data_IF_370924330174
#
_entry.id   IF_370924330174
#
_cell.length_a   1.000
_cell.length_b   1.000
_cell.length_c   1.000
_cell.angle_alpha   90.00
_cell.angle_beta   90.00
_cell.angle_gamma   90.00
#
_symmetry.space_group_name_H-M   'P 1'
#
loop_
_entity.id
_entity.type
_entity.pdbx_description
1 polymer ?
#
# COMPACT_ATOMS: atom_id res chain seq x y z
N UNK A 1 -4.40 8.74 26.34
CA UNK A 1 -3.39 9.02 25.85
C UNK A 1 -2.35 7.50 26.30
N UNK A 2 -2.04 7.56 25.22
CA UNK A 2 -1.10 5.87 25.20
C UNK A 2 -0.37 6.27 23.92
N UNK A 3 0.69 6.50 23.75
CA UNK A 3 2.18 6.75 23.04
C UNK A 3 2.70 5.71 24.03
N UNK A 4 2.73 4.34 23.18
CA UNK A 4 3.70 3.17 23.99
C UNK A 4 4.84 3.17 23.55
N UNK A 5 5.87 3.61 24.42
CA UNK A 5 7.38 3.76 24.57
C UNK A 5 8.02 2.27 22.51
N UNK A 6 8.38 4.05 22.13
CA UNK A 6 9.45 3.19 21.07
C UNK A 6 10.22 2.41 21.58
N UNK A 7 10.84 0.96 21.86
CA UNK A 7 11.79 0.26 22.02
C UNK A 7 13.49 0.90 21.98
N UNK A 8 14.20 1.65 22.37
CA UNK A 8 14.79 2.81 22.44
C UNK A 8 16.20 1.94 21.80
N UNK A 9 16.23 0.23 21.74
CA UNK A 9 17.10 -0.68 21.49
C UNK A 9 16.89 -1.01 19.97
N UNK A 10 15.49 -0.74 19.59
CA UNK A 10 14.54 -0.81 18.03
C UNK A 10 15.45 0.39 16.98
N UNK A 11 16.19 0.42 16.00
CA UNK A 11 16.84 1.51 15.46
C UNK A 11 15.70 1.44 14.31
N UNK A 12 15.50 0.92 13.40
CA UNK A 12 14.09 0.93 12.66
C UNK A 12 13.00 -0.06 12.91
N UNK A 13 12.11 0.96 13.09
CA UNK A 13 10.36 0.39 13.13
C UNK A 13 10.29 -0.74 11.82
N UNK A 14 10.79 -0.32 10.72
CA UNK A 14 10.35 -0.82 9.48
C UNK A 14 11.59 -2.14 9.27
N UNK A 15 11.04 -3.06 8.99
CA UNK A 15 11.96 -4.41 8.20
C UNK A 15 11.42 -4.50 7.02
N UNK A 16 12.35 -4.52 6.18
CA UNK A 16 12.56 -5.28 4.67
C UNK A 16 12.17 -6.65 4.45
N UNK A 17 11.03 -6.70 4.20
CA UNK A 17 10.52 -8.10 3.95
C UNK A 17 12.10 -8.50 2.47
N UNK A 18 12.29 -7.85 1.68
CA UNK A 18 13.00 -8.38 1.04
C UNK A 18 14.82 -9.24 1.02
N UNK A 19 14.61 -8.63 2.78
CA UNK A 19 16.28 -8.85 3.06
C UNK A 19 16.30 -10.41 3.58
N UNK A 20 17.19 -11.02 2.93
CA UNK A 20 17.43 -12.43 2.51
C UNK A 20 18.12 -13.16 4.00
N UNK A 21 18.85 -12.78 4.54
CA UNK A 21 19.39 -13.04 5.77
C UNK A 21 18.68 -12.85 7.19
N UNK A 22 19.13 -13.36 8.16
CA UNK A 22 18.42 -13.71 9.65
C UNK A 22 17.77 -12.48 10.19
N UNK A 23 17.46 -12.57 11.74
CA UNK A 23 17.10 -11.14 11.88
C UNK A 23 18.35 -10.39 12.42
N UNK A 24 19.17 -11.09 13.26
CA UNK A 24 20.35 -10.66 13.73
C UNK A 24 21.13 -10.54 12.60
N UNK A 25 21.43 -10.94 11.42
CA UNK A 25 22.22 -9.93 10.56
C UNK A 25 21.80 -8.76 9.80
N UNK A 26 20.20 -8.76 9.97
CA UNK A 26 19.45 -7.36 9.76
C UNK A 26 19.79 -6.25 10.67
N UNK A 27 19.55 -6.77 11.76
CA UNK A 27 19.86 -5.61 13.03
C UNK A 27 20.89 -5.14 12.93
N UNK A 28 22.30 -5.85 12.77
CA UNK A 28 23.52 -5.97 12.73
C UNK A 28 23.82 -4.72 11.28
N UNK A 29 23.05 -5.02 10.23
CA UNK A 29 23.61 -4.66 9.15
C UNK A 29 22.92 -3.10 9.30
N UNK A 30 21.70 -2.70 9.79
CA UNK A 30 20.78 -1.60 10.17
C UNK A 30 22.03 -0.80 11.34
N UNK A 31 22.82 -2.00 12.13
CA UNK A 31 23.77 -1.11 12.99
C UNK A 31 25.05 -0.75 12.41
N UNK A 32 25.59 -0.89 11.12
CA UNK A 32 26.57 -0.57 10.66
C UNK A 32 26.54 0.40 9.64
N UNK A 33 25.00 0.04 8.64
CA UNK A 33 24.74 0.70 7.81
C UNK A 33 25.34 2.63 7.58
N UNK A 34 25.22 3.04 6.52
CA UNK A 34 25.29 4.51 6.24
C UNK A 34 24.23 4.81 5.68
N UNK A 35 23.26 4.08 5.35
CA UNK A 35 22.13 4.47 4.42
C UNK A 35 20.99 5.02 5.75
N UNK A 36 20.38 5.87 5.02
CA UNK A 36 18.99 6.19 5.63
C UNK A 36 17.85 6.52 4.51
N UNK A 37 17.05 5.63 4.81
CA UNK A 37 15.55 6.20 4.25
C UNK A 37 14.53 7.09 4.53
N UNK A 38 14.51 7.83 3.95
CA UNK A 38 13.71 9.29 4.20
C UNK A 38 12.22 8.87 2.60
N UNK A 39 11.05 9.09 3.65
CA UNK A 39 9.76 8.31 3.34
C UNK A 39 8.81 10.09 3.73
N UNK A 40 7.54 9.92 3.23
CA UNK A 40 6.59 11.16 3.27
C UNK A 40 6.77 12.35 2.23
N UNK A 41 8.06 12.03 1.64
CA UNK A 41 8.64 13.05 0.62
C UNK A 41 7.63 13.61 -0.13
N UNK A 42 7.50 14.74 -0.15
CA UNK A 42 6.87 15.44 -1.88
C UNK A 42 6.70 14.44 -3.34
N UNK A 43 5.97 14.18 -3.72
CA UNK A 43 6.47 13.76 -5.03
C UNK A 43 7.26 15.09 -5.68
N UNK A 44 7.02 16.08 -5.54
CA UNK A 44 7.58 17.06 -6.54
C UNK A 44 9.23 17.09 -5.84
N UNK A 45 9.39 17.12 -4.84
CA UNK A 45 11.28 16.92 -4.29
C UNK A 45 11.59 16.76 -5.34
N UNK A 46 12.66 17.64 -5.59
CA UNK A 46 13.64 17.87 -6.14
C UNK A 46 14.78 16.57 -5.65
N UNK A 47 16.23 16.19 -6.32
CA UNK A 47 16.75 15.56 -5.71
C UNK A 47 17.95 16.63 -4.91
N UNK A 48 17.92 17.95 -5.73
CA UNK A 48 18.53 19.13 -5.21
C UNK A 48 18.32 19.62 -3.97
N UNK A 49 17.13 19.55 -3.39
CA UNK A 49 16.47 20.31 -2.38
C UNK A 49 16.67 18.86 -1.14
N UNK A 50 16.48 17.53 -1.39
CA UNK A 50 16.67 16.93 -0.49
C UNK A 50 18.61 17.15 -0.13
N UNK A 51 19.64 17.10 -0.91
CA UNK A 51 20.66 17.66 -0.69
C UNK A 51 21.11 18.65 0.50
N UNK A 52 20.51 19.81 -0.31
CA UNK A 52 20.66 20.39 0.69
C UNK A 52 19.74 20.25 2.05
N UNK A 53 19.19 19.98 2.55
CA UNK A 53 18.40 19.57 3.64
C UNK A 53 19.50 18.80 4.40
N UNK A 54 19.76 17.27 3.52
CA UNK A 54 20.78 16.45 4.00
C UNK A 54 22.42 16.81 4.49
N UNK A 55 22.44 17.54 3.53
CA UNK A 55 23.67 18.20 3.95
C UNK A 55 24.07 18.96 5.02
N UNK A 56 22.91 19.20 5.74
CA UNK A 56 22.76 19.46 6.97
C UNK A 56 23.06 18.93 8.29
N UNK A 57 23.34 17.48 8.26
CA UNK A 57 23.81 16.45 8.86
C UNK A 57 25.07 15.62 8.51
N UNK A 58 25.70 16.01 7.50
CA UNK A 58 26.83 15.19 7.67
C UNK A 58 27.23 15.31 5.59
N UNK A 59 28.16 14.86 5.51
CA UNK A 59 28.68 14.52 4.03
C UNK A 59 28.27 13.42 3.47
N UNK A 60 27.07 13.76 2.50
CA UNK A 60 26.23 13.12 1.24
C UNK A 60 27.10 12.47 0.20
N UNK A 61 27.40 11.06 0.46
CA UNK A 61 28.05 10.21 -0.93
C UNK A 61 27.20 9.94 -2.13
N UNK A 62 25.61 9.89 -1.51
CA UNK A 62 25.07 8.94 -2.79
C UNK A 62 23.50 9.58 -2.36
N UNK A 63 22.81 10.42 -3.50
CA UNK A 63 21.24 10.58 -3.08
C UNK A 63 20.53 9.07 -4.39
N UNK A 64 19.49 8.56 -3.88
CA UNK A 64 19.08 7.78 -4.81
C UNK A 64 17.41 8.30 -4.66
N UNK A 65 17.00 8.79 -5.48
CA UNK A 65 15.59 8.88 -5.54
C UNK A 65 14.36 7.87 -5.72
N UNK A 66 13.51 7.59 -4.64
CA UNK A 66 12.69 6.62 -5.34
C UNK A 66 11.72 7.04 -6.15
N UNK A 67 11.56 5.84 -7.31
CA UNK A 67 10.82 5.92 -8.78
C UNK A 67 9.74 4.68 -8.72
N UNK A 68 7.94 5.51 -9.08
CA UNK A 68 7.34 4.09 -9.27
C UNK A 68 7.33 3.19 -10.11
N UNK A 69 7.56 2.11 -9.80
CA UNK A 69 7.53 1.28 -10.94
C UNK A 69 7.35 1.34 -12.36
N UNK A 70 6.32 1.78 -12.41
CA UNK A 70 5.24 1.97 -13.98
C UNK A 70 6.06 3.07 -14.37
N UNK A 71 5.25 4.32 -14.07
CA UNK A 71 5.91 5.96 -14.42
C UNK A 71 7.15 6.19 -14.32
N UNK A 72 7.92 6.02 -13.17
CA UNK A 72 9.17 6.24 -13.83
C UNK A 72 9.49 7.83 -13.33
N UNK A 73 8.63 8.33 -12.05
CA UNK A 73 8.39 9.58 -11.84
C UNK A 73 8.83 8.98 -9.89
N UNK A 74 9.16 10.47 -9.68
CA UNK A 74 9.40 10.69 -8.14
C UNK A 74 7.93 9.77 -7.58
N UNK A 75 8.37 9.19 -6.05
CA UNK A 75 7.20 8.50 -5.34
C UNK A 75 7.13 8.74 -4.33
N UNK A 76 7.55 9.72 -3.67
CA UNK A 76 7.76 9.96 -2.15
C UNK A 76 8.88 9.59 -0.88
N UNK A 77 9.91 9.26 -1.97
CA UNK A 77 10.62 8.44 -0.85
C UNK A 77 12.12 8.58 -1.57
N UNK A 78 12.91 8.91 -1.13
CA UNK A 78 14.32 8.27 -1.71
C UNK A 78 15.63 7.18 -0.39
N UNK A 79 16.52 7.05 -1.17
CA UNK A 79 17.64 6.21 -0.27
C UNK A 79 19.09 7.82 -0.27
N UNK A 80 19.67 7.85 0.74
CA UNK A 80 20.77 9.02 1.63
C UNK A 80 21.77 8.25 1.94
N UNK A 81 22.71 8.23 1.26
CA UNK A 81 24.02 7.02 1.96
C UNK A 81 25.21 8.36 1.88
N UNK A 82 25.65 8.46 3.21
CA UNK A 82 26.41 9.13 3.48
C UNK A 82 28.00 8.65 3.59
N UNK A 83 29.08 9.04 4.05
CA UNK A 83 30.71 8.66 4.39
C UNK A 83 30.52 8.32 5.89
N UNK A 84 29.95 8.86 6.89
CA UNK A 84 30.15 8.52 8.22
C UNK A 84 28.73 7.57 8.56
N UNK A 85 28.74 6.87 9.75
CA UNK A 85 27.94 6.07 10.71
C UNK A 85 27.65 7.65 11.24
N UNK A 86 27.96 8.53 11.88
CA UNK A 86 27.54 9.38 12.82
C UNK A 86 26.77 10.70 11.70
N UNK A 87 26.70 10.73 10.85
CA UNK A 87 26.14 11.76 10.08
C UNK A 87 24.47 11.38 9.80
N UNK A 88 24.66 9.77 9.57
CA UNK A 88 23.38 9.12 9.66
C UNK A 88 22.55 9.23 10.45
N UNK A 89 23.07 8.81 11.78
CA UNK A 89 22.79 9.24 13.05
C UNK A 89 22.12 10.55 13.33
N UNK A 90 22.85 11.47 12.87
CA UNK A 90 22.75 12.84 12.76
C UNK A 90 21.39 13.26 11.91
N UNK A 91 21.27 12.77 10.77
CA UNK A 91 20.08 12.43 10.09
C UNK A 91 18.92 11.88 10.69
N UNK A 92 18.68 10.90 11.34
CA UNK A 92 17.61 10.08 11.58
C UNK A 92 17.46 11.03 12.68
N UNK A 93 18.28 11.72 14.17
CA UNK A 93 17.53 12.60 14.95
C UNK A 93 17.54 13.45 14.91
N UNK A 94 18.40 14.48 14.07
CA UNK A 94 17.63 15.96 13.78
C UNK A 94 17.07 16.55 12.16
N UNK A 95 16.72 15.37 11.58
CA UNK A 95 16.26 15.83 10.41
C UNK A 95 14.96 15.08 10.79
N UNK A 96 14.41 13.88 10.59
CA UNK A 96 12.89 13.02 11.03
C UNK A 96 12.42 13.86 11.16
N UNK A 97 11.04 14.16 10.68
CA UNK A 97 10.13 14.95 11.27
C UNK A 97 10.23 16.67 10.78
N UNK A 98 11.19 16.62 10.46
CA UNK A 98 11.22 18.28 9.78
C UNK A 98 9.91 18.21 8.51
N UNK A 99 10.18 19.57 8.75
CA UNK A 99 9.13 20.22 6.66
C UNK A 99 10.12 20.05 5.96
N UNK A 100 9.50 19.59 4.70
CA UNK A 100 9.98 19.70 3.28
C UNK A 100 8.90 19.48 2.39
N UNK A 101 8.76 20.70 2.17
CA UNK A 101 7.52 21.15 0.48
C UNK A 101 6.28 20.69 1.63
N UNK A 102 6.10 21.30 2.44
CA UNK A 102 5.28 21.57 3.43
C UNK A 102 4.84 19.65 3.78
N UNK A 103 5.26 18.76 3.58
CA UNK A 103 5.45 17.47 4.87
C UNK A 103 6.62 17.53 5.73
N UNK A 104 5.85 16.15 7.22
CA UNK A 104 6.67 15.83 7.41
C UNK A 104 7.53 14.79 7.33
N UNK A 105 8.86 15.14 6.91
CA UNK A 105 9.26 13.67 7.00
C UNK A 105 10.02 12.66 7.25
N UNK A 106 9.48 11.46 6.86
CA UNK A 106 10.18 10.30 8.13
C UNK A 106 11.57 9.79 7.54
N UNK A 107 12.79 10.43 8.67
CA UNK A 107 13.88 9.25 8.39
C UNK A 107 14.05 8.01 9.06
N UNK A 108 14.56 7.11 8.58
CA UNK A 108 14.68 5.78 9.33
C UNK A 108 15.81 4.90 9.23
N UNK A 109 16.57 4.00 9.90
CA UNK A 109 17.76 3.60 9.36
C UNK A 109 17.55 2.68 8.09
N UNK A 110 18.37 2.45 7.44
CA UNK A 110 18.24 1.29 6.32
C UNK A 110 19.24 0.51 6.43
N UNK A 111 19.29 -0.66 6.20
CA UNK A 111 20.46 -1.93 6.28
C UNK A 111 21.34 -1.75 4.71
N UNK A 112 21.06 -0.79 3.74
CA UNK A 112 22.35 -0.76 3.08
C UNK A 112 21.11 -0.77 1.59
N UNK A 113 21.71 0.27 0.59
CA UNK A 113 21.48 0.23 -0.71
C UNK A 113 22.02 -0.79 -1.90
N UNK A 114 20.80 -1.61 -2.08
CA UNK A 114 20.62 -2.34 -3.66
C UNK A 114 19.90 -1.89 -4.61
N UNK A 115 20.52 -2.39 -5.91
CA UNK A 115 20.18 -2.23 -7.44
C UNK A 115 18.26 -3.21 -7.19
N UNK A 116 17.27 -2.12 -7.62
CA UNK A 116 16.18 -2.20 -7.29
C UNK A 116 15.11 -1.95 -6.52
N UNK A 117 15.65 -1.65 -5.02
CA UNK A 117 15.36 -1.08 -4.04
C UNK A 117 14.68 0.67 -4.68
N UNK A 118 15.32 1.01 -5.51
CA UNK A 118 14.62 2.85 -5.89
C UNK A 118 13.21 2.15 -6.57
N UNK A 119 12.79 1.26 -6.80
CA UNK A 119 11.57 1.40 -7.21
C UNK A 119 10.32 1.06 -5.91
N UNK A 120 8.97 1.87 -6.69
CA UNK A 120 7.94 1.24 -5.39
C UNK A 120 7.45 0.08 -5.54
N UNK A 121 6.64 -0.42 -4.54
CA UNK A 121 6.36 -1.41 -4.45
C UNK A 121 5.02 -1.97 -4.05
N UNK A 122 4.01 -0.60 -4.09
CA UNK A 122 2.78 -0.66 -3.97
C UNK A 122 1.99 -1.37 -5.37
N UNK A 123 0.62 -1.57 -5.32
CA UNK A 123 0.19 -2.22 -6.44
C UNK A 123 -0.04 -1.70 -7.57
N UNK A 124 0.15 -0.43 -7.41
CA UNK A 124 0.01 0.45 -8.65
C UNK A 124 1.63 0.99 -9.10
N UNK A 125 2.41 0.27 -8.50
CA UNK A 125 3.79 1.16 -8.89
C UNK A 125 4.16 1.94 -7.81
N UNK A 126 3.83 2.36 -6.93
CA UNK A 126 4.17 3.67 -6.21
C UNK A 126 4.76 2.71 -4.40
N UNK A 127 5.10 4.33 -3.90
CA UNK A 127 5.09 3.79 -2.50
C UNK A 127 3.88 2.85 -1.99
N UNK A 128 4.13 1.78 -1.13
CA UNK A 128 3.73 0.81 -0.63
C UNK A 128 2.57 1.64 0.60
N UNK A 129 3.40 2.63 1.26
CA UNK A 129 3.16 3.28 2.61
C UNK A 129 1.64 4.46 2.00
N UNK A 130 2.21 5.18 1.15
CA UNK A 130 1.24 6.08 0.41
C UNK A 130 -0.28 5.26 -0.21
N UNK A 131 0.05 4.69 -0.71
CA UNK A 131 -1.02 3.75 -1.28
C UNK A 131 -1.88 3.15 0.10
N UNK A 132 -1.38 2.22 0.92
CA UNK A 132 -1.87 1.95 2.35
C UNK A 132 -2.77 3.08 2.86
N UNK A 133 -2.03 4.74 2.76
CA UNK A 133 -2.42 6.00 3.29
C UNK A 133 -3.94 6.47 2.78
N UNK A 134 -3.34 6.66 1.35
CA UNK A 134 -4.59 6.57 0.52
C UNK A 134 -6.09 5.61 0.49
N UNK A 135 -6.01 4.58 0.63
CA UNK A 135 -7.39 3.52 0.90
C UNK A 135 -7.66 4.09 1.98
N UNK A 136 -6.68 4.46 3.32
CA UNK A 136 -7.17 4.97 4.36
C UNK A 136 -8.68 5.84 4.53
N UNK A 137 -7.59 6.67 3.63
CA UNK A 137 -8.59 8.71 3.38
C UNK A 137 -9.95 7.84 2.91
N UNK A 138 -9.98 7.16 1.60
CA UNK A 138 -10.70 6.98 1.00
C UNK A 138 -12.32 6.30 1.80
N UNK A 139 -11.57 5.45 2.60
CA UNK A 139 -12.80 4.71 3.75
C UNK A 139 -13.16 5.63 5.01
N UNK A 140 -12.46 6.84 4.50
CA UNK A 140 -13.41 7.79 5.97
C UNK A 140 -12.47 7.61 6.79
N UNK A 141 -11.20 7.17 7.07
CA UNK A 141 -10.11 7.36 7.94
C UNK A 141 -9.06 8.89 8.49
N UNK A 142 -9.18 9.16 9.59
CA UNK A 142 -8.44 10.29 9.84
C UNK A 142 -6.69 10.15 9.80
N UNK A 143 -6.43 10.58 8.60
CA UNK A 143 -4.80 11.08 8.40
C UNK A 143 -3.94 11.29 9.77
N UNK A 144 -2.97 10.37 9.97
CA UNK A 144 -2.37 10.33 11.29
C UNK A 144 -0.81 10.58 10.17
N UNK A 145 0.02 11.80 10.44
CA UNK A 145 1.50 12.37 9.44
C UNK A 145 2.56 11.61 9.93
N UNK A 146 1.89 11.23 11.67
CA UNK A 146 3.35 10.16 12.47
C UNK A 146 2.96 8.91 12.62
N UNK A 147 2.31 8.96 12.18
CA UNK A 147 1.71 6.94 12.42
C UNK A 147 2.57 6.22 12.05
N UNK A 148 3.09 4.44 12.66
CA UNK A 148 4.19 4.31 12.07
C UNK A 148 3.19 3.36 10.87
N UNK A 149 4.03 2.86 9.91
CA UNK A 149 3.09 2.05 9.38
C UNK A 149 2.68 0.93 9.77
N UNK A 150 1.60 0.63 10.31
CA UNK A 150 1.05 -0.63 10.59
C UNK A 150 1.58 -2.12 9.20
N UNK A 151 2.73 -2.12 9.54
CA UNK A 151 3.34 -3.35 8.56
C UNK A 151 2.99 -4.61 9.38
N UNK A 152 1.29 -5.05 8.95
CA UNK A 152 0.89 -6.80 9.11
C UNK A 152 1.31 -6.63 10.66
N UNK A 153 0.50 -6.80 11.51
CA UNK A 153 -0.09 -7.83 13.06
C UNK A 153 -0.35 -9.23 11.12
N UNK A 154 0.61 -10.24 11.71
CA UNK A 154 0.19 -11.11 10.82
C UNK A 154 -1.12 -11.56 10.41
N UNK A 155 -1.72 -12.01 9.46
CA UNK A 155 -2.50 -12.86 8.98
C UNK A 155 -3.36 -13.56 9.56
N UNK A 156 -4.13 -12.68 10.66
CA UNK A 156 -5.48 -13.31 11.01
C UNK A 156 -6.56 -13.23 9.71
N UNK A 157 -7.06 -14.46 9.31
CA UNK A 157 -7.85 -14.65 8.39
C UNK A 157 -8.86 -14.05 8.55
N UNK A 158 -9.31 -13.22 8.08
CA UNK A 158 -10.25 -12.49 8.22
C UNK A 158 -11.71 -13.98 8.02
N UNK A 159 -11.65 -14.55 8.80
CA UNK A 159 -12.77 -15.90 8.18
C UNK A 159 -14.37 -15.01 8.49
N UNK A 160 -15.48 -14.97 7.34
CA UNK A 160 -16.83 -14.64 7.46
C UNK A 160 -17.39 -15.52 7.73
N UNK A 161 -17.84 -15.39 9.47
CA UNK A 161 -18.88 -16.14 9.87
C UNK A 161 -18.63 -16.24 11.61
N UNK A 162 -19.90 -15.94 12.30
CA UNK A 162 -20.97 -16.60 12.07
C UNK A 162 -20.77 -15.97 14.00
N UNK A 163 -22.42 -15.93 14.39
CA UNK A 163 -22.88 -15.74 15.70
C UNK A 163 -22.46 -14.80 17.06
N UNK A 164 -23.53 -13.87 17.10
CA UNK A 164 -24.24 -13.96 18.00
C UNK A 164 -25.74 -13.11 17.82
N UNK A 165 -26.64 -14.15 18.25
CA UNK A 165 -27.32 -14.24 19.27
C UNK A 165 -27.73 -13.63 20.00
N UNK A 166 -29.06 -13.03 19.33
CA UNK A 166 -29.74 -12.39 20.23
C UNK A 166 -30.61 -12.79 20.97
N UNK A 167 -31.09 -13.88 22.14
CA UNK A 167 -31.65 -14.27 23.19
C UNK A 167 -32.96 -13.35 23.59
N UNK A 168 -33.94 -13.00 22.88
CA UNK A 168 -35.13 -12.34 23.61
C UNK A 168 -36.01 -12.29 22.26
N UNK A 169 -36.92 -13.43 22.26
CA UNK A 169 -38.80 -12.86 22.19
C UNK A 169 -38.97 -14.62 22.16
N UNK A 170 -38.86 -15.42 23.13
CA UNK A 170 -39.59 -16.43 23.43
C UNK A 170 -40.86 -15.70 24.04
N UNK A 171 -42.05 -15.42 23.72
CA UNK A 171 -43.30 -15.49 23.64
C UNK A 171 -44.46 -15.15 22.06
N UNK A 172 -45.11 -16.44 21.79
CA UNK A 172 -46.58 -16.54 21.59
C UNK A 172 -46.63 -16.65 20.36
N UNK A 173 -47.74 -18.25 20.26
CA UNK A 173 -48.30 -18.63 19.14
C UNK A 173 -47.76 -20.04 18.97
N UNK A 174 -47.75 -21.36 19.79
CA UNK A 174 -49.16 -22.38 19.96
C UNK A 174 -49.83 -22.34 18.42
N UNK A 175 -49.65 -23.63 18.40
CA UNK A 175 -50.21 -24.79 17.15
C UNK A 175 -50.45 -24.80 16.14
N UNK A 176 -50.01 -26.22 15.37
CA UNK A 176 -50.90 -26.99 14.77
C UNK A 176 -50.12 -28.34 14.33
N UNK A 177 -50.17 -29.55 14.60
CA UNK A 177 -50.40 -30.24 13.85
C UNK A 177 -50.27 -30.79 12.73
N UNK A 178 -49.02 -31.42 12.09
CA UNK A 178 -49.26 -32.74 12.03
C UNK A 178 -48.39 -33.99 11.51
N UNK A 179 -48.16 -35.33 11.33
CA UNK A 179 -47.36 -35.69 11.42
C UNK A 179 -47.07 -36.72 10.05
N UNK A 180 -45.75 -37.09 9.53
CA UNK A 180 -45.49 -38.11 9.38
C UNK A 180 -44.33 -39.18 8.77
N UNK A 181 -43.53 -40.10 9.16
CA UNK A 181 -42.75 -41.16 9.31
C UNK A 181 -42.74 -41.51 7.37
N UNK A 182 -41.61 -42.30 7.24
CA UNK A 182 -40.90 -43.71 6.59
C UNK A 182 -40.46 -43.05 5.44
N UNK A 183 -39.32 -43.23 5.50
CA UNK A 183 -38.36 -44.32 4.66
C UNK A 183 -38.25 -44.34 2.51
N UNK A 184 -37.41 -44.58 1.92
CA UNK A 184 -36.69 -45.47 1.28
C UNK A 184 -37.19 -44.91 -0.09
N UNK A 185 -36.43 -44.90 -1.29
CA UNK A 185 -36.10 -45.13 -2.70
C UNK A 185 -36.09 -46.05 -3.42
N UNK A 186 -36.31 -46.34 -4.52
CA UNK A 186 -35.71 -45.69 -5.84
C UNK A 186 -37.03 -45.79 -6.87
N UNK A 187 -35.94 -44.82 -8.45
CA UNK A 187 -36.10 -45.29 -9.27
C UNK A 187 -36.84 -44.61 -10.39
N UNK A 188 -36.51 -43.80 -11.35
CA UNK A 188 -36.68 -43.61 -12.64
C UNK A 188 -36.10 -42.82 -13.23
N UNK A 189 -34.98 -43.13 -14.81
CA UNK A 189 -34.14 -42.46 -15.57
C UNK A 189 -35.20 -41.41 -16.32
N UNK A 190 -34.40 -40.18 -16.44
CA UNK A 190 -34.26 -39.09 -17.67
C UNK A 190 -33.41 -39.12 -18.07
N UNK A 191 -32.82 -39.43 -19.37
CA UNK A 191 -31.96 -38.80 -20.72
C UNK A 191 -31.06 -37.81 -20.85
N UNK A 192 -29.53 -37.93 -21.02
CA UNK A 192 -28.89 -36.94 -20.90
C UNK A 192 -29.31 -36.45 -22.63
N UNK A 193 -29.41 -35.33 -22.95
CA UNK A 193 -29.36 -34.61 -23.81
C UNK A 193 -28.11 -33.49 -23.69
N UNK A 194 -27.34 -33.03 -25.28
CA UNK A 194 -26.39 -32.67 -25.47
C UNK A 194 -26.51 -30.95 -25.58
N UNK A 195 -25.28 -29.92 -25.13
CA UNK A 195 -25.42 -29.13 -26.17
C UNK A 195 -26.00 -27.71 -25.86
N UNK A 196 -25.26 -26.95 -24.65
CA UNK A 196 -25.70 -25.76 -24.89
C UNK A 196 -24.55 -24.57 -24.09
N UNK A 197 -23.60 -24.28 -25.31
CA UNK A 197 -22.70 -23.04 -24.75
C UNK A 197 -23.06 -21.86 -24.23
N UNK A 198 -22.95 -21.44 -23.17
CA UNK A 198 -22.72 -20.36 -22.53
C UNK A 198 -23.13 -19.16 -23.49
N UNK A 199 -23.82 -17.86 -23.62
CA UNK A 199 -23.92 -16.71 -23.64
C UNK A 199 -24.52 -15.87 -22.87
N UNK A 200 -23.69 -15.38 -22.32
CA UNK A 200 -24.36 -14.69 -20.67
C UNK A 200 -24.69 -12.86 -21.83
N UNK A 201 -25.90 -12.32 -21.25
CA UNK A 201 -26.56 -11.42 -22.13
C UNK A 201 -25.76 -10.40 -21.90
N UNK A 202 -24.84 -10.03 -21.84
CA UNK A 202 -24.18 -8.65 -20.71
C UNK A 202 -23.32 -7.72 -22.12
N UNK A 203 -23.05 -8.65 -23.46
CA UNK A 203 -22.39 -8.02 -24.75
C UNK A 203 -23.45 -8.27 -25.86
N UNK A 204 -24.26 -7.05 -25.52
CA UNK A 204 -24.28 -7.09 -27.08
C UNK A 204 -24.07 -5.75 -27.60
N UNK A 205 -23.44 -6.11 -28.76
CA UNK A 205 -22.06 -5.15 -29.83
C UNK A 205 -23.86 -4.45 -30.19
N UNK A 206 -23.40 -2.94 -30.19
CA UNK A 206 -23.87 -1.87 -31.20
C UNK A 206 -22.61 -1.70 -32.24
N UNK A 207 -22.22 -1.77 -33.57
CA UNK A 207 -21.57 -1.01 -34.11
C UNK A 207 -22.83 -0.02 -34.60
N UNK A 208 -22.33 0.91 -35.63
CA UNK A 208 -22.24 1.74 -36.45
C UNK A 208 -22.81 3.40 -35.91
N UNK A 209 -22.61 4.22 -36.55
CA UNK A 209 -21.49 4.54 -37.73
C UNK A 209 -21.98 6.39 -37.56
N UNK A 210 -20.77 7.12 -38.26
CA UNK A 210 -21.66 8.37 -38.61
C UNK A 210 -19.84 9.41 -39.09
N UNK A 211 -19.40 9.83 -40.15
CA UNK A 211 -18.30 10.06 -40.64
C UNK A 211 -18.11 11.89 -40.53
N UNK A 212 -16.52 11.95 -40.92
CA UNK A 212 -16.41 13.53 -40.03
C UNK A 212 -17.12 14.51 -41.03
N UNK A 213 -17.44 15.74 -40.41
CA UNK A 213 -17.90 16.85 -41.03
C UNK A 213 -16.56 17.57 -41.07
N UNK A 214 -15.54 17.76 -41.82
CA UNK A 214 -14.54 19.04 -42.09
C UNK A 214 -15.03 20.18 -43.13
N UNK A 215 -15.73 21.51 -42.55
CA UNK A 215 -15.19 22.34 -43.71
C UNK A 215 -15.27 23.75 -42.76
N UNK A 216 -14.13 23.75 -42.71
CA UNK A 216 -13.64 24.71 -42.36
C UNK A 216 -13.16 25.88 -43.26
N UNK A 217 -13.72 26.75 -43.68
CA UNK A 217 -13.25 27.99 -44.43
C UNK A 217 -14.39 29.11 -44.53
N UNK A 218 -13.73 30.28 -43.39
CA UNK A 218 -14.20 31.52 -43.11
C UNK A 218 -13.02 32.37 -44.35
N UNK A 219 -13.68 32.43 -45.32
CA UNK A 219 -13.95 34.19 -45.46
C UNK A 219 -12.44 35.14 -45.36
N UNK A 220 -11.39 35.19 -46.25
CA UNK A 220 -10.80 36.32 -46.76
C UNK A 220 -11.68 36.95 -47.99
N UNK A 221 -12.51 37.53 -47.74
CA UNK A 221 -11.59 39.16 -47.85
C UNK A 221 -10.86 39.41 -48.92
N UNK A 222 -11.44 40.81 -49.95
CA UNK A 222 -10.78 41.43 -50.88
C UNK A 222 -10.10 41.07 -51.95
#
# INVERSE_FOLDING_TARGET
>A
MASLFKDPTKLSAYRDRRFTGTQEEYEAALQASVTVYVGNMSFYTTEEQAYELFSRAGEIRKIIMGLDKNSKTPCGFCFILYYSREDAEDAVKYISGTMLDDRPIRVDFDWGFEEGRQWGRGRSGGQKELEAQRELVDYGGAFQPNAPPQYDRGDRKRGYGDSYRNDRDYQRKRYRNDERSSQRAPDSEFKRDANDSEKNPRFREKGDSDEEDDDYDKRRRR
#
